data_IF_482873571775
#
_entry.id   IF_482873571775
#
_cell.length_a   1.000
_cell.length_b   1.000
_cell.length_c   1.000
_cell.angle_alpha   90.00
_cell.angle_beta   90.00
_cell.angle_gamma   90.00
#
_symmetry.space_group_name_H-M   'P 1'
#
loop_
_entity.id
_entity.type
_entity.pdbx_description
1 polymer ?
#
# COMPACT_ATOMS: atom_id res chain seq x y z
N UNK A 1 27.87 -25.17 -24.07
CA UNK A 1 26.98 -25.29 -23.87
C UNK A 1 27.03 -25.02 -22.78
N UNK A 2 25.99 -23.26 -22.78
CA UNK A 2 25.98 -22.63 -21.34
C UNK A 2 25.53 -23.41 -20.32
N UNK A 3 25.74 -23.66 -19.03
CA UNK A 3 24.84 -24.30 -17.91
C UNK A 3 24.56 -22.87 -17.92
N UNK A 4 23.15 -22.73 -16.68
CA UNK A 4 22.50 -21.98 -15.74
C UNK A 4 21.13 -21.77 -16.54
N UNK A 5 20.12 -21.94 -15.94
CA UNK A 5 19.12 -21.39 -15.06
C UNK A 5 18.68 -22.09 -13.85
N UNK A 6 19.44 -21.71 -12.80
CA UNK A 6 19.02 -22.15 -12.05
C UNK A 6 17.45 -21.36 -11.25
N UNK A 7 16.43 -21.62 -10.96
CA UNK A 7 15.22 -21.53 -10.32
C UNK A 7 15.53 -20.19 -9.21
N UNK A 8 15.14 -19.03 -9.74
CA UNK A 8 15.81 -17.88 -8.73
C UNK A 8 14.55 -18.54 -6.96
N UNK A 9 14.92 -18.41 -5.87
CA UNK A 9 14.30 -19.20 -5.25
C UNK A 9 13.44 -17.70 -4.49
N UNK A 10 12.37 -17.20 -4.76
CA UNK A 10 10.90 -16.33 -4.87
C UNK A 10 11.51 -16.36 -3.50
N UNK A 11 12.21 -16.07 -2.63
CA UNK A 11 12.08 -15.33 -1.13
C UNK A 11 10.23 -15.28 -0.62
N UNK A 12 9.66 -16.08 -0.41
CA UNK A 12 8.49 -15.84 -0.67
C UNK A 12 7.95 -13.97 0.42
N UNK A 13 6.93 -13.80 -0.18
CA UNK A 13 6.12 -12.69 0.31
C UNK A 13 5.70 -13.33 1.92
N UNK A 14 6.08 -12.92 2.68
CA UNK A 14 5.12 -13.66 4.04
C UNK A 14 3.72 -13.05 3.74
N UNK A 15 3.03 -14.40 4.11
CA UNK A 15 2.05 -14.49 3.97
C UNK A 15 0.99 -13.22 4.54
N UNK A 16 0.03 -11.88 4.08
CA UNK A 16 -0.50 -11.23 4.47
C UNK A 16 -1.28 -12.50 5.10
N UNK A 17 -2.44 -12.23 6.61
CA UNK A 17 -2.88 -12.97 7.07
C UNK A 17 -4.44 -13.31 6.21
N UNK A 18 -4.18 -15.03 5.73
CA UNK A 18 -5.19 -15.11 5.28
C UNK A 18 -6.89 -14.68 5.55
N UNK A 19 -6.88 -13.70 5.03
CA UNK A 19 -8.28 -13.23 5.08
C UNK A 19 -9.30 -14.43 4.75
N UNK A 20 -10.10 -15.21 5.72
CA UNK A 20 -10.92 -15.99 5.17
C UNK A 20 -12.23 -15.57 4.40
N UNK A 21 -12.25 -15.88 3.24
CA UNK A 21 -13.09 -15.62 2.41
C UNK A 21 -14.63 -15.78 2.48
N UNK A 22 -15.17 -16.28 3.17
CA UNK A 22 -16.21 -16.34 3.92
C UNK A 22 -16.89 -15.65 4.44
N UNK A 23 -15.56 -15.08 5.75
CA UNK A 23 -15.85 -14.11 6.69
C UNK A 23 -15.80 -12.89 5.99
N UNK A 24 -15.02 -12.65 5.27
CA UNK A 24 -14.84 -11.55 4.46
C UNK A 24 -16.01 -10.76 3.61
N UNK A 25 -16.61 -12.33 2.52
CA UNK A 25 -18.21 -12.14 2.31
C UNK A 25 -19.01 -11.77 2.83
N UNK A 26 -19.23 -12.66 3.91
CA UNK A 26 -20.63 -11.71 4.80
C UNK A 26 -20.32 -10.43 5.43
N UNK A 27 -19.24 -9.79 6.12
CA UNK A 27 -18.91 -8.56 6.26
C UNK A 27 -19.38 -7.54 5.42
N UNK A 28 -18.87 -8.07 4.02
CA UNK A 28 -19.63 -7.10 2.97
C UNK A 28 -20.97 -7.61 2.49
N UNK A 29 -21.45 -8.28 2.86
CA UNK A 29 -23.03 -8.71 2.84
C UNK A 29 -23.73 -7.94 3.66
N UNK A 30 -23.48 -7.71 4.87
CA UNK A 30 -23.86 -7.22 6.05
C UNK A 30 -23.69 -5.77 6.05
N UNK A 31 -22.80 -5.07 5.49
CA UNK A 31 -22.69 -3.73 5.37
C UNK A 31 -23.57 -3.05 4.13
N UNK A 32 -23.74 -3.86 3.04
CA UNK A 32 -24.48 -3.56 1.77
C UNK A 32 -26.22 -3.66 2.62
N UNK A 33 -26.53 -5.03 3.45
CA UNK A 33 -28.01 -5.08 3.65
C UNK A 33 -28.05 -3.54 4.50
N UNK A 34 -27.23 -3.16 5.29
CA UNK A 34 -27.37 -1.76 6.44
C UNK A 34 -27.42 -0.61 5.50
N UNK A 35 -27.09 -0.46 4.36
CA UNK A 35 -26.62 0.80 3.39
C UNK A 35 -25.63 1.21 3.83
N UNK A 36 -24.86 0.58 4.31
CA UNK A 36 -23.91 1.38 4.86
C UNK A 36 -22.50 1.36 3.51
N UNK A 37 -21.93 1.87 3.08
CA UNK A 37 -20.70 1.88 2.02
C UNK A 37 -19.51 1.49 2.66
N UNK A 38 -19.16 -0.28 2.63
CA UNK A 38 -17.78 -0.79 2.99
C UNK A 38 -16.64 0.45 2.90
N UNK A 39 -15.64 0.63 3.75
CA UNK A 39 -13.96 1.42 3.45
C UNK A 39 -13.62 0.19 2.23
N UNK A 40 -13.43 1.12 1.18
CA UNK A 40 -13.10 1.41 0.23
C UNK A 40 -11.85 -0.09 0.31
N UNK A 41 -10.42 0.07 1.42
CA UNK A 41 -9.74 -1.12 2.00
C UNK A 41 -10.37 -2.43 1.84
N UNK A 42 -11.91 -2.34 2.80
CA UNK A 42 -12.74 -3.39 3.30
C UNK A 42 -12.75 -4.63 1.90
N UNK A 43 -13.36 -3.36 0.81
CA UNK A 43 -13.54 -4.00 -0.37
C UNK A 43 -12.28 -4.82 -0.96
N UNK A 44 -11.03 -4.67 -0.75
CA UNK A 44 -9.77 -5.35 -1.40
C UNK A 44 -9.57 -6.21 -0.40
N UNK A 45 -10.07 -6.83 0.41
CA UNK A 45 -9.27 -7.42 2.09
C UNK A 45 -8.18 -6.97 2.60
N UNK A 46 -7.94 -5.57 2.55
CA UNK A 46 -7.05 -4.65 3.26
C UNK A 46 -7.77 -4.60 4.41
N UNK A 47 -7.32 -4.61 5.73
CA UNK A 47 -7.25 -4.39 6.82
C UNK A 47 -8.08 -2.55 7.52
N UNK A 48 -8.98 -2.26 7.95
CA UNK A 48 -9.75 -1.05 8.39
C UNK A 48 -8.20 -0.47 9.17
N UNK A 49 -8.09 0.60 8.70
CA UNK A 49 -7.52 1.89 8.89
C UNK A 49 -8.01 2.63 10.29
N UNK A 50 -7.23 2.68 11.24
CA UNK A 50 -7.91 3.70 12.27
C UNK A 50 -8.10 5.62 11.85
N UNK A 51 -9.44 5.87 12.48
CA UNK A 51 -9.58 7.67 12.31
C UNK A 51 -10.47 7.42 10.96
N UNK A 52 -10.92 6.61 10.21
CA UNK A 52 -11.76 6.58 9.05
C UNK A 52 -10.05 6.78 7.80
N UNK A 53 -9.43 6.44 8.14
CA UNK A 53 -7.88 6.14 6.69
C UNK A 53 -8.48 5.73 6.00
N UNK A 54 -7.75 5.86 4.82
CA UNK A 54 -8.11 4.92 3.12
C UNK A 54 -6.57 4.63 3.32
N UNK A 55 -6.41 3.36 2.12
CA UNK A 55 -5.64 2.62 1.70
C UNK A 55 -5.54 3.56 0.58
N UNK A 56 -4.38 4.07 -0.01
CA UNK A 56 -3.87 4.49 -1.40
C UNK A 56 -2.86 3.65 -1.95
N UNK A 57 -2.94 3.20 -3.43
CA UNK A 57 -2.06 2.72 -4.25
C UNK A 57 -0.74 3.72 -4.66
N UNK A 58 0.01 3.29 -5.52
CA UNK A 58 1.25 4.07 -6.15
C UNK A 58 0.68 5.14 -7.12
N UNK A 59 -0.95 5.29 -7.55
CA UNK A 59 -1.02 6.26 -8.32
C UNK A 59 -1.69 7.29 -7.50
N UNK A 60 -2.45 6.89 -6.05
CA UNK A 60 -3.03 7.53 -5.19
C UNK A 60 -1.59 8.55 -4.32
N UNK A 61 -0.84 7.65 -3.87
CA UNK A 61 0.69 8.27 -3.90
C UNK A 61 0.99 9.16 -4.59
N UNK A 62 1.16 9.43 -5.70
CA UNK A 62 1.79 10.22 -6.88
C UNK A 62 0.68 11.19 -6.49
N UNK A 63 -0.87 11.14 -6.57
CA UNK A 63 -1.43 12.67 -6.55
C UNK A 63 -1.46 13.11 -5.02
N UNK A 64 -1.00 12.27 -4.27
CA UNK A 64 -1.23 13.13 -2.65
C UNK A 64 0.45 14.02 -2.41
N UNK A 65 1.60 12.94 -2.81
CA UNK A 65 2.88 13.58 -2.92
C UNK A 65 2.98 14.62 -3.92
N UNK A 66 2.40 14.67 -4.96
CA UNK A 66 3.12 14.96 -6.48
C UNK A 66 4.24 14.73 -7.16
N UNK A 67 4.77 13.00 -6.43
CA UNK A 67 5.81 12.86 -7.04
C UNK A 67 5.67 11.70 -8.20
N UNK A 68 6.64 11.50 -9.22
CA UNK A 68 5.88 10.63 -10.35
C UNK A 68 5.87 9.25 -9.86
N UNK A 69 4.99 8.26 -10.54
CA UNK A 69 4.83 6.95 -10.08
C UNK A 69 6.18 6.12 -9.84
N UNK A 70 7.42 6.82 -11.06
CA UNK A 70 8.51 6.14 -11.26
C UNK A 70 9.50 5.98 -10.45
N UNK A 71 9.56 7.33 -9.73
CA UNK A 71 10.33 7.72 -9.05
C UNK A 71 9.95 7.28 -7.46
N UNK A 72 8.77 7.34 -7.02
CA UNK A 72 8.22 6.50 -6.20
C UNK A 72 8.93 4.80 -5.99
N UNK A 73 8.57 4.51 -7.06
CA UNK A 73 8.77 2.58 -7.15
C UNK A 73 10.79 2.84 -7.22
N UNK A 74 11.11 3.96 -7.83
CA UNK A 74 13.00 4.02 -7.16
C UNK A 74 13.08 4.24 -5.88
N UNK A 75 12.50 5.03 -5.33
CA UNK A 75 12.61 5.31 -3.91
C UNK A 75 12.32 3.92 -3.10
N UNK A 76 11.40 2.96 -3.31
CA UNK A 76 10.90 2.15 -2.57
C UNK A 76 12.20 1.27 -2.65
N UNK A 77 12.87 1.36 -3.37
CA UNK A 77 14.16 -0.12 -3.93
C UNK A 77 15.10 0.68 -3.36
N UNK A 78 15.20 2.25 -3.47
CA UNK A 78 16.79 2.63 -2.59
C UNK A 78 16.69 3.77 -1.55
N UNK A 79 15.38 3.42 -0.59
CA UNK A 79 15.26 4.14 0.45
C UNK A 79 14.55 5.60 0.75
N UNK A 80 14.41 6.22 -0.52
CA UNK A 80 13.74 7.45 -1.14
C UNK A 80 14.89 8.60 -0.55
N UNK A 81 15.01 9.89 -0.44
CA UNK A 81 15.46 10.68 -0.03
C UNK A 81 16.19 10.43 1.63
N UNK A 82 17.38 11.16 1.38
CA UNK A 82 18.54 10.59 2.90
C UNK A 82 18.10 11.27 4.03
N UNK A 83 17.75 12.78 3.87
CA UNK A 83 17.18 13.42 5.00
C UNK A 83 15.61 12.88 5.57
N UNK A 84 14.54 12.63 4.74
CA UNK A 84 13.62 12.08 5.10
C UNK A 84 13.47 10.95 4.22
N UNK A 85 13.71 9.73 4.59
CA UNK A 85 13.29 8.36 3.84
C UNK A 85 11.59 8.65 3.52
N UNK A 86 11.53 7.35 2.35
CA UNK A 86 9.69 7.26 1.87
C UNK A 86 8.78 6.53 2.72
N UNK A 87 8.01 6.42 2.85
CA UNK A 87 7.24 5.74 3.98
C UNK A 87 7.37 4.09 3.16
N UNK A 88 7.58 3.00 3.94
CA UNK A 88 7.07 1.89 3.52
C UNK A 88 6.19 1.50 3.05
N UNK A 89 6.12 0.69 2.18
CA UNK A 89 4.64 -0.14 1.64
C UNK A 89 4.02 -0.92 2.40
N UNK A 90 3.18 -1.16 2.28
CA UNK A 90 2.14 -2.55 2.44
C UNK A 90 2.14 -3.14 1.53
N UNK A 91 2.63 -4.13 1.15
CA UNK A 91 2.47 -5.30 0.12
C UNK A 91 0.95 -6.07 0.24
N UNK A 92 0.02 -5.56 -0.62
CA UNK A 92 -1.14 -6.90 -0.81
C UNK A 92 -1.50 -6.78 -1.85
N UNK A 93 -1.97 -8.34 -2.39
CA UNK A 93 -2.21 -9.01 -3.63
C UNK A 93 -0.91 -8.14 -4.70
N UNK A 94 0.40 -8.15 -4.77
CA UNK A 94 1.43 -7.66 -5.54
C UNK A 94 1.77 -6.60 -5.43
N UNK A 95 0.29 -5.58 -4.76
CA UNK A 95 0.20 -4.28 -5.21
C UNK A 95 0.78 -3.56 -3.99
N UNK A 96 1.49 -2.23 -4.14
CA UNK A 96 1.32 -1.65 -2.60
C UNK A 96 0.66 -0.60 -2.49
N UNK A 97 0.37 -0.47 -1.28
CA UNK A 97 -0.17 0.44 -0.41
C UNK A 97 -0.14 1.08 0.48
N UNK A 98 -0.18 2.53 0.96
CA UNK A 98 -0.04 3.55 1.98
C UNK A 98 -1.21 3.57 2.56
N UNK A 99 -1.52 4.19 3.96
CA UNK A 99 -2.92 4.68 4.62
C UNK A 99 -2.15 6.23 4.06
N UNK A 100 -3.34 6.56 3.84
CA UNK A 100 -3.40 7.61 3.45
C UNK A 100 -2.43 8.91 4.09
N UNK A 101 -3.47 9.05 5.42
CA UNK A 101 -2.59 10.35 6.36
C UNK A 101 -1.54 10.26 6.66
N UNK A 102 -0.70 8.95 6.36
CA UNK A 102 0.85 8.71 6.52
C UNK A 102 1.82 9.23 5.27
N UNK A 103 1.33 9.46 4.18
CA UNK A 103 1.25 10.15 3.12
C UNK A 103 1.56 11.71 2.85
N UNK A 104 0.50 12.13 3.41
CA UNK A 104 0.04 13.54 3.70
C UNK A 104 1.15 14.09 5.11
N UNK A 105 1.27 13.24 6.01
CA UNK A 105 2.36 13.66 6.90
C UNK A 105 3.91 13.86 6.55
N UNK A 106 4.14 12.72 5.69
CA UNK A 106 5.67 12.62 4.97
C UNK A 106 5.37 13.80 4.10
N UNK A 107 4.64 14.41 3.07
CA UNK A 107 4.25 15.06 2.15
C UNK A 107 4.94 16.88 2.84
N UNK A 108 4.00 16.90 3.94
CA UNK A 108 4.27 17.91 4.26
C UNK A 108 5.71 18.33 4.96
N UNK A 109 5.96 17.19 5.80
CA UNK A 109 7.45 17.69 6.18
C UNK A 109 8.64 17.36 5.23
N UNK A 110 8.37 16.65 3.76
CA UNK A 110 9.04 16.65 2.85
C UNK A 110 9.03 18.03 2.34
N UNK A 111 8.50 18.55 2.09
CA UNK A 111 8.36 20.62 1.31
C UNK A 111 8.63 21.56 2.27
N UNK A 112 8.58 21.11 3.76
CA UNK A 112 9.16 21.91 4.82
C UNK A 112 10.95 21.61 4.46
N UNK A 113 11.59 20.80 4.44
CA UNK A 113 12.98 20.41 4.08
C UNK A 113 13.44 21.05 3.01
N UNK A 114 12.17 20.91 1.63
CA UNK A 114 12.49 21.08 0.60
C UNK A 114 12.76 22.55 0.28
N UNK A 115 11.77 23.49 1.05
CA UNK A 115 11.78 24.72 1.17
C UNK A 115 12.41 25.84 1.39
#
# INVERSE_FOLDING_TARGET
MPARDEPTEHRGAEPVEAVDLAEHAQALAEARAAGTEPPAGRLLGLPELPNADVWVDTAGAAAVTGIAPKTISGWLTRGGPKALPFPAAHRFLYRNYWPLSELEDWTEAYRAESG
#
